data_IF_268723189042
#
_entry.id   IF_268723189042
#
_cell.length_a   1.000
_cell.length_b   1.000
_cell.length_c   1.000
_cell.angle_alpha   90.00
_cell.angle_beta   90.00
_cell.angle_gamma   90.00
#
_symmetry.space_group_name_H-M   'P 1'
#
loop_
_entity.id
_entity.type
_entity.pdbx_description
1 polymer ?
#
# COMPACT_ATOMS: atom_id res chain seq x y z
N UNK A 1 6.17 -6.53 10.38
CA UNK A 1 7.84 -6.06 9.85
C UNK A 1 7.73 -4.99 9.31
N UNK A 2 9.06 -3.74 9.07
CA UNK A 2 8.98 -2.60 8.96
C UNK A 2 10.27 -2.30 8.54
N UNK A 3 10.16 -1.66 7.10
CA UNK A 3 11.57 -1.34 6.50
C UNK A 3 11.90 -0.37 6.16
N UNK A 4 13.21 0.43 7.35
CA UNK A 4 13.33 1.41 7.39
C UNK A 4 14.31 1.91 6.34
N UNK A 5 14.08 3.67 6.30
CA UNK A 5 15.00 4.48 5.22
C UNK A 5 15.26 5.68 5.59
N UNK A 6 16.54 6.05 5.36
CA UNK A 6 16.67 7.43 5.72
C UNK A 6 15.27 8.59 5.99
N UNK A 7 14.65 8.93 6.99
CA UNK A 7 13.45 9.80 7.31
C UNK A 7 11.95 9.16 6.55
N UNK A 8 12.00 7.96 6.62
CA UNK A 8 10.80 7.44 6.01
C UNK A 8 11.30 5.98 6.05
N UNK A 9 10.12 5.30 5.45
CA UNK A 9 9.65 3.85 5.87
C UNK A 9 9.43 3.54 4.26
N UNK A 10 10.04 2.29 3.73
CA UNK A 10 10.06 2.19 2.64
C UNK A 10 8.57 0.39 2.67
N UNK A 11 7.88 0.65 1.43
CA UNK A 11 7.10 -0.27 1.04
C UNK A 11 8.15 -1.88 0.92
N UNK A 12 7.37 -2.96 0.91
CA UNK A 12 8.47 -4.45 0.60
C UNK A 12 8.87 -4.09 -0.83
N UNK A 13 7.80 -4.02 -1.57
CA UNK A 13 8.40 -3.90 -3.25
C UNK A 13 9.28 -3.14 -3.81
N UNK A 14 9.56 -2.00 -3.04
CA UNK A 14 10.47 -0.90 -3.35
C UNK A 14 11.88 -1.35 -2.95
N UNK A 15 11.83 -2.24 -1.92
CA UNK A 15 13.26 -2.88 -1.68
C UNK A 15 13.83 -4.02 -2.13
N UNK A 16 12.66 -5.50 -2.00
CA UNK A 16 13.47 -6.36 -2.44
C UNK A 16 12.78 -6.59 -3.76
N UNK A 17 12.10 -5.75 -4.51
CA UNK A 17 11.55 -6.08 -6.01
C UNK A 17 11.26 -7.49 -6.23
N UNK A 18 10.84 -8.18 -5.29
CA UNK A 18 10.20 -9.71 -5.33
C UNK A 18 8.90 -9.67 -5.67
N UNK A 19 7.92 -10.58 -6.84
CA UNK A 19 7.21 -10.70 -7.25
C UNK A 19 6.01 -11.09 -6.04
N UNK A 20 6.45 -11.52 -5.47
CA UNK A 20 5.71 -11.70 -3.70
C UNK A 20 4.77 -10.32 -3.42
N UNK A 21 5.88 -9.16 -2.85
CA UNK A 21 5.64 -7.92 -2.91
C UNK A 21 5.03 -6.80 -3.69
N UNK A 22 5.39 -6.98 -4.98
CA UNK A 22 5.11 -6.05 -6.12
C UNK A 22 3.72 -6.60 -6.83
N UNK A 23 3.26 -7.43 -6.76
CA UNK A 23 2.06 -7.96 -7.44
C UNK A 23 2.56 -8.70 -9.05
N UNK A 24 3.84 -8.83 -9.59
CA UNK A 24 4.09 -8.88 -10.77
C UNK A 24 4.30 -10.49 -11.30
N UNK A 25 4.52 -11.09 -12.51
CA UNK A 25 4.99 -12.11 -12.64
C UNK A 25 4.04 -13.07 -12.60
N UNK A 26 4.93 -14.29 -11.55
CA UNK A 26 3.77 -15.10 -10.76
C UNK A 26 2.95 -15.01 -9.70
N UNK A 27 2.99 -13.49 -9.68
CA UNK A 27 2.46 -13.17 -8.08
C UNK A 27 1.27 -12.23 -8.75
N UNK A 28 0.89 -12.58 -10.23
CA UNK A 28 0.01 -11.06 -10.46
C UNK A 28 -1.46 -11.08 -10.30
N UNK A 29 -1.64 -12.58 -10.74
CA UNK A 29 -2.93 -13.24 -10.03
C UNK A 29 -2.85 -13.35 -8.56
N UNK A 30 -1.80 -13.76 -7.77
CA UNK A 30 -1.95 -14.45 -6.70
C UNK A 30 -1.05 -13.44 -5.74
N UNK A 31 -1.60 -12.38 -5.42
CA UNK A 31 -0.78 -11.43 -4.84
C UNK A 31 -1.60 -11.46 -3.17
N UNK A 32 -0.98 -11.34 -2.43
CA UNK A 32 -1.90 -11.23 -0.70
C UNK A 32 -0.98 -10.37 -0.17
N UNK A 33 -1.48 -10.16 1.50
CA UNK A 33 -0.60 -9.28 2.51
C UNK A 33 0.11 -10.07 2.59
N UNK A 34 1.18 -9.38 2.90
CA UNK A 34 2.77 -10.04 3.45
C UNK A 34 2.58 -9.44 4.85
N UNK A 35 3.51 -9.97 5.57
CA UNK A 35 3.99 -9.37 6.93
C UNK A 35 4.54 -7.72 6.87
N UNK A 36 5.03 -7.12 6.18
CA UNK A 36 5.36 -6.04 5.82
C UNK A 36 4.04 -4.86 5.34
N UNK A 37 3.18 -5.54 4.64
CA UNK A 37 1.84 -4.78 3.59
C UNK A 37 1.14 -4.76 4.85
N UNK A 38 1.12 -5.89 5.78
CA UNK A 38 -0.09 -6.08 7.41
C UNK A 38 0.58 -4.64 8.37
N UNK A 39 1.89 -4.36 8.20
CA UNK A 39 2.39 -3.36 9.05
C UNK A 39 2.23 -2.21 8.67
N UNK A 40 1.72 -1.70 7.62
CA UNK A 40 1.01 -0.32 6.78
C UNK A 40 -0.35 -0.42 6.83
N UNK A 41 -1.36 -1.08 6.76
CA UNK A 41 -2.22 -1.83 6.94
C UNK A 41 -3.00 -1.34 8.38
N UNK A 42 -2.15 -2.02 9.42
CA UNK A 42 -2.06 -2.09 10.62
C UNK A 42 -2.02 -0.59 11.14
N UNK A 43 -1.17 0.27 10.95
CA UNK A 43 -1.21 1.90 11.02
C UNK A 43 -2.12 2.77 10.21
N UNK A 44 -1.55 2.74 8.96
CA UNK A 44 -3.25 3.75 8.01
C UNK A 44 -4.31 2.57 7.24
N UNK A 45 -5.36 2.37 8.62
CA UNK A 45 -6.38 1.28 7.51
C UNK A 45 -7.22 1.18 6.02
N UNK A 46 -6.82 2.96 6.22
CA UNK A 46 -7.76 3.03 4.32
C UNK A 46 -6.81 3.41 3.40
N UNK A 47 -5.41 3.44 3.67
CA UNK A 47 -4.17 3.27 2.66
C UNK A 47 -4.32 2.26 2.01
N UNK A 48 -3.97 1.78 0.91
CA UNK A 48 -3.28 0.65 0.08
C UNK A 48 -1.84 0.17 0.86
N UNK A 49 -1.82 -0.85 1.59
CA UNK A 49 -0.58 -1.48 1.72
C UNK A 49 0.20 -2.23 1.18
N UNK A 50 -0.59 -2.33 -0.08
CA UNK A 50 0.32 -3.26 -0.92
C UNK A 50 -0.69 -3.76 -2.29
N UNK A 51 -0.03 -3.40 -3.75
CA UNK A 51 -0.54 -3.19 -5.19
C UNK A 51 -2.10 -3.86 -5.62
N UNK A 52 -2.73 -4.70 -4.26
CA UNK A 52 -3.92 -5.46 -4.94
C UNK A 52 -4.88 -5.34 -3.62
N UNK A 53 -4.86 -4.18 -2.65
CA UNK A 53 -5.39 -4.19 -1.42
C UNK A 53 -6.87 -2.82 -2.10
N UNK A 54 -7.56 -3.24 -2.73
CA UNK A 54 -8.63 -2.24 -3.61
C UNK A 54 -9.78 -2.40 -2.46
N UNK A 55 -9.99 -3.47 -2.07
CA UNK A 55 -11.51 -3.68 -1.25
C UNK A 55 -11.79 -3.42 -0.03
N UNK A 56 -10.31 -2.76 0.31
CA UNK A 56 -10.32 -1.88 1.55
C UNK A 56 -9.83 -0.49 1.46
N UNK A 57 -8.97 -0.06 0.24
CA UNK A 57 -8.38 1.06 0.02
C UNK A 57 -9.29 2.16 -1.15
N UNK A 58 -10.02 1.33 -2.20
CA UNK A 58 -10.71 2.30 -3.11
C UNK A 58 -11.81 2.90 -2.32
N UNK A 59 -11.51 4.37 -2.45
CA UNK A 59 -12.28 5.20 -2.20
C UNK A 59 -13.14 6.16 -3.78
N UNK A 60 -14.55 6.29 -3.63
CA UNK A 60 -14.94 7.43 -5.11
C UNK A 60 -15.85 7.67 -4.71
N UNK A 61 -15.95 9.44 -5.40
CA UNK A 61 -16.80 10.37 -4.81
C UNK A 61 -17.49 10.77 -6.27
N UNK A 62 -18.57 11.65 -6.77
CA UNK A 62 -19.15 11.83 -7.50
C UNK A 62 -18.28 13.33 -8.28
N UNK A 63 -18.88 13.00 -9.62
CA UNK A 63 -17.95 14.04 -10.58
C UNK A 63 -18.56 15.61 -10.18
N UNK A 64 -17.40 15.90 -9.65
CA UNK A 64 -17.27 17.50 -9.63
C UNK A 64 -16.86 17.74 -7.75
N UNK A 65 -16.73 16.56 -7.41
CA UNK A 65 -15.89 16.86 -5.91
C UNK A 65 -14.69 17.61 -5.72
N UNK A 66 -14.43 18.59 -4.72
CA UNK A 66 -13.15 19.38 -4.27
C UNK A 66 -12.66 18.42 -3.58
N UNK A 67 -11.29 18.43 -3.25
CA UNK A 67 -11.00 17.50 -2.42
C UNK A 67 -9.37 18.53 -1.91
N UNK A 68 -8.98 17.87 -0.95
CA UNK A 68 -8.11 18.35 0.47
C UNK A 68 -6.79 17.76 0.65
N UNK A 69 -5.76 18.23 0.49
CA UNK A 69 -4.50 17.41 0.55
C UNK A 69 -3.96 18.14 1.92
N UNK A 70 -3.81 17.63 3.18
CA UNK A 70 -3.24 18.05 4.21
C UNK A 70 -2.36 17.20 4.97
N UNK A 71 -0.95 17.55 4.82
CA UNK A 71 0.39 16.93 5.20
C UNK A 71 0.24 17.55 7.01
N UNK A 72 0.36 16.30 7.47
CA UNK A 72 0.64 16.27 9.49
C UNK A 72 -0.94 16.78 9.57
N UNK A 73 -2.08 16.13 9.05
CA UNK A 73 -3.11 16.39 9.70
C UNK A 73 -3.40 16.44 10.90
#
# INVERSE_FOLDING_TARGET
>A
ARVVAPSGCNNACTVFKEDRYCCTGSAANNCGPTDYSRFFKGQCSDAYSYPKDDATSTYTCPGGTNYQVIFCP
#
